data_IF_160347497938
#
_entry.id   IF_160347497938
#
_cell.length_a   1.000
_cell.length_b   1.000
_cell.length_c   1.000
_cell.angle_alpha   90.00
_cell.angle_beta   90.00
_cell.angle_gamma   90.00
#
_symmetry.space_group_name_H-M   'P 1'
#
loop_
_entity.id
_entity.type
_entity.pdbx_description
1 polymer ?
#
# COMPACT_ATOMS: atom_id res chain seq x y z
N UNK A 1 0.33 29.15 -19.26
CA UNK A 1 -0.87 28.50 -18.91
C UNK A 1 -0.33 27.30 -20.17
N UNK A 2 -0.39 27.31 -21.35
CA UNK A 2 -0.48 26.24 -22.46
C UNK A 2 0.82 24.92 -22.26
N UNK A 3 1.55 25.15 -21.35
CA UNK A 3 2.28 24.24 -21.26
C UNK A 3 1.60 23.56 -20.07
N UNK A 4 1.54 23.71 -18.46
CA UNK A 4 0.64 23.22 -17.81
C UNK A 4 -0.77 22.24 -18.70
N UNK A 5 -1.32 22.53 -19.28
CA UNK A 5 -2.37 21.72 -20.22
C UNK A 5 -2.00 20.98 -20.80
N UNK A 6 -0.78 20.90 -21.49
CA UNK A 6 0.33 19.84 -22.33
C UNK A 6 0.65 18.67 -21.15
N UNK A 7 0.79 18.60 -19.90
CA UNK A 7 1.09 17.80 -19.08
C UNK A 7 -0.06 17.23 -18.78
N UNK A 8 -0.81 18.01 -18.08
CA UNK A 8 -2.44 17.14 -17.76
C UNK A 8 -2.87 16.58 -18.73
N UNK A 9 -2.44 16.24 -19.83
CA UNK A 9 -3.09 15.80 -20.89
C UNK A 9 -2.02 14.31 -21.25
N UNK A 10 -0.91 14.63 -20.41
CA UNK A 10 0.00 13.01 -20.50
C UNK A 10 -0.90 11.87 -19.99
N UNK A 11 -0.57 10.97 -20.67
CA UNK A 11 -1.46 9.31 -19.94
C UNK A 11 -1.05 9.19 -18.77
N UNK A 12 -1.34 8.67 -17.95
CA UNK A 12 -0.13 7.91 -16.81
C UNK A 12 0.01 6.55 -17.30
N UNK A 13 1.15 6.08 -16.60
CA UNK A 13 1.84 5.17 -17.20
C UNK A 13 0.95 3.37 -17.28
N UNK A 14 0.75 2.65 -18.03
CA UNK A 14 -0.17 1.43 -18.12
C UNK A 14 0.74 0.59 -16.48
N UNK A 15 -0.98 0.50 -16.31
CA UNK A 15 -1.40 -0.41 -14.72
C UNK A 15 -0.36 -1.93 -14.95
N UNK A 16 0.07 -2.16 -16.05
CA UNK A 16 1.34 -3.56 -16.12
C UNK A 16 2.41 -2.81 -15.41
N UNK A 17 3.24 -1.64 -15.83
CA UNK A 17 4.52 -1.00 -15.95
C UNK A 17 4.39 -0.38 -14.46
N UNK A 18 3.11 -0.20 -13.71
CA UNK A 18 2.99 0.90 -12.06
C UNK A 18 3.02 -0.74 -11.32
N UNK A 19 2.53 -1.46 -11.63
CA UNK A 19 2.20 -2.88 -10.57
C UNK A 19 3.36 -3.58 -10.77
N UNK A 20 4.62 -3.95 -12.40
CA UNK A 20 5.61 -4.31 -11.64
C UNK A 20 6.85 -3.60 -11.21
N UNK A 21 6.47 -2.25 -11.47
CA UNK A 21 7.73 -1.36 -11.05
C UNK A 21 7.48 -1.51 -9.39
N UNK A 22 5.87 -1.45 -8.88
CA UNK A 22 5.51 -0.93 -7.72
C UNK A 22 5.95 -2.52 -6.67
N UNK A 23 6.05 -4.18 -7.72
CA UNK A 23 6.01 -4.71 -6.87
C UNK A 23 7.37 -5.17 -6.70
N UNK A 24 8.33 -4.48 -7.59
CA UNK A 24 9.93 -4.88 -7.18
C UNK A 24 9.64 -4.10 -6.65
N UNK A 25 9.66 -3.00 -6.53
CA UNK A 25 10.36 -1.94 -5.18
C UNK A 25 9.52 -2.50 -3.84
N UNK A 26 8.28 -3.19 -3.38
CA UNK A 26 7.79 -4.15 -2.65
C UNK A 26 8.45 -5.25 -2.27
N UNK A 27 9.22 -5.76 -3.34
CA UNK A 27 10.03 -6.85 -2.94
C UNK A 27 10.79 -6.35 -1.99
N UNK A 28 11.93 -5.14 -2.90
CA UNK A 28 13.25 -4.74 -2.30
C UNK A 28 12.81 -4.17 -0.83
N UNK A 29 11.85 -3.33 -0.80
CA UNK A 29 11.53 -2.89 0.76
C UNK A 29 11.49 -3.96 1.87
N UNK A 30 10.93 -5.28 1.60
CA UNK A 30 10.63 -6.39 2.47
C UNK A 30 12.19 -6.65 2.24
N UNK A 31 13.04 -7.07 1.86
CA UNK A 31 14.24 -7.46 2.00
C UNK A 31 15.17 -6.24 2.78
N UNK A 32 14.77 -4.76 2.60
CA UNK A 32 15.19 -3.96 3.64
C UNK A 32 15.11 -4.31 4.87
N UNK A 33 14.07 -4.74 4.96
CA UNK A 33 13.62 -4.74 6.45
C UNK A 33 13.97 -6.41 6.85
N UNK A 34 14.88 -6.94 6.30
CA UNK A 34 15.55 -8.34 7.07
C UNK A 34 14.85 -9.83 6.09
N UNK A 35 14.22 -9.16 5.22
CA UNK A 35 13.39 -10.54 4.80
C UNK A 35 14.31 -10.98 4.06
N UNK A 36 13.42 -12.71 3.91
CA UNK A 36 14.07 -13.37 2.93
C UNK A 36 13.84 -13.21 1.37
N UNK A 37 14.74 -14.21 0.93
CA UNK A 37 14.61 -14.00 -0.66
C UNK A 37 12.83 -14.91 -1.27
N UNK A 38 12.45 -15.58 -0.29
CA UNK A 38 11.06 -16.08 -0.49
C UNK A 38 10.08 -15.09 -0.21
N UNK A 39 10.33 -14.71 0.75
CA UNK A 39 9.47 -12.93 1.00
C UNK A 39 9.41 -12.02 0.25
N UNK A 40 10.69 -11.77 -0.46
CA UNK A 40 10.70 -10.97 -1.55
C UNK A 40 9.65 -10.88 -3.09
N UNK A 41 9.54 -12.42 -3.14
CA UNK A 41 8.59 -13.29 -4.21
C UNK A 41 7.16 -12.46 -3.75
N UNK A 42 7.08 -13.29 -2.17
CA UNK A 42 5.65 -13.17 -1.41
C UNK A 42 5.35 -11.52 -1.82
N UNK A 43 6.26 -10.49 -1.05
CA UNK A 43 5.64 -8.94 -1.79
C UNK A 43 5.74 -8.51 -2.80
N UNK A 44 6.69 -8.95 -3.68
CA UNK A 44 6.08 -8.76 -4.94
C UNK A 44 4.68 -8.83 -5.66
N UNK A 45 4.44 -10.33 -5.46
CA UNK A 45 3.47 -10.82 -5.64
C UNK A 45 1.85 -10.29 -5.50
N UNK A 46 2.21 -9.97 -3.56
CA UNK A 46 1.16 -9.33 -3.29
C UNK A 46 1.18 -7.64 -3.43
N UNK A 47 2.05 -7.04 -4.00
CA UNK A 47 2.02 -5.39 -4.15
C UNK A 47 1.80 -5.28 -5.51
N UNK A 48 1.47 -6.62 -6.61
CA UNK A 48 1.05 -6.84 -8.17
C UNK A 48 -0.40 -6.57 -7.80
N UNK A 49 -1.12 -7.84 -6.90
CA UNK A 49 -2.18 -8.34 -6.74
C UNK A 49 -2.84 -6.90 -5.67
N UNK A 50 -2.16 -5.90 -4.81
CA UNK A 50 -2.77 -5.14 -4.07
C UNK A 50 -3.39 -3.85 -5.59
N UNK A 51 -1.72 -3.54 -5.91
CA UNK A 51 -2.09 -2.20 -7.37
C UNK A 51 -3.13 -2.48 -8.12
N UNK A 52 -3.11 -3.82 -8.50
CA UNK A 52 -4.38 -4.06 -9.81
C UNK A 52 -5.66 -4.14 -9.19
N UNK A 53 -5.78 -4.60 -7.53
CA UNK A 53 -7.27 -4.50 -7.30
C UNK A 53 -7.30 -3.04 -6.87
N UNK A 54 -6.71 -2.16 -6.06
CA UNK A 54 -6.99 -0.45 -5.78
C UNK A 54 -7.38 0.27 -7.49
N UNK A 55 -6.19 -0.49 -8.39
CA UNK A 55 -6.86 0.34 -9.57
C UNK A 55 -8.14 0.35 -10.22
N UNK A 56 -8.68 -1.19 -9.94
CA UNK A 56 -9.99 -1.67 -10.12
C UNK A 56 -10.81 -1.01 -9.54
N UNK A 57 -10.46 -0.63 -8.06
CA UNK A 57 -11.78 -0.10 -7.19
C UNK A 57 -11.73 1.36 -7.31
N UNK A 58 -11.11 2.15 -7.67
CA UNK A 58 -10.93 3.35 -8.32
C UNK A 58 -11.57 3.85 -9.71
N UNK A 59 -11.60 2.77 -10.29
CA UNK A 59 -12.39 2.64 -11.74
C UNK A 59 -13.70 3.05 -11.17
N UNK A 60 -14.26 1.93 -10.37
CA UNK A 60 -15.95 2.09 -9.94
C UNK A 60 -15.94 3.23 -9.17
N UNK A 61 -14.93 4.19 -9.06
CA UNK A 61 -15.66 5.53 -8.09
C UNK A 61 -15.66 5.60 -6.33
N UNK A 62 -14.90 4.72 -6.41
CA UNK A 62 -14.66 4.34 -4.84
C UNK A 62 -14.18 5.45 -3.93
N UNK A 63 -14.49 5.74 -2.79
CA UNK A 63 -13.45 6.92 -2.31
C UNK A 63 -11.94 6.03 -2.12
N UNK A 64 -11.56 7.01 -1.67
CA UNK A 64 -10.04 7.29 -1.17
C UNK A 64 -9.96 6.00 0.07
N UNK A 65 -10.22 6.62 1.43
CA UNK A 65 -10.36 5.75 2.41
C UNK A 65 -11.09 4.43 1.97
N UNK A 66 -12.13 4.35 1.33
CA UNK A 66 -12.58 2.53 1.62
C UNK A 66 -11.56 1.87 0.99
N UNK A 67 -11.21 2.22 -0.79
CA UNK A 67 -9.99 1.77 -1.62
C UNK A 67 -8.67 1.34 -0.64
N UNK A 68 -8.35 2.22 0.08
CA UNK A 68 -7.43 1.93 0.67
C UNK A 68 -7.73 0.88 2.28
N UNK A 69 -8.79 0.57 2.57
CA UNK A 69 -9.00 -0.48 3.65
C UNK A 69 -9.26 -1.69 2.87
N UNK A 70 -9.38 -1.73 1.43
CA UNK A 70 -9.85 -2.73 0.66
C UNK A 70 -8.20 -3.29 0.35
N UNK A 71 -7.11 -2.33 -0.18
CA UNK A 71 -5.99 -2.63 -0.42
C UNK A 71 -5.25 -3.49 0.82
N UNK A 72 -5.45 -2.86 2.48
CA UNK A 72 -4.46 -3.30 3.08
C UNK A 72 -4.93 -4.84 3.49
N UNK A 73 -6.87 -4.77 2.87
CA UNK A 73 -7.43 -6.55 3.67
C UNK A 73 -6.85 -7.19 2.41
N UNK A 74 -6.57 -7.02 0.98
CA UNK A 74 -6.35 -8.06 0.09
C UNK A 74 -4.48 -7.92 0.63
N UNK A 75 -4.28 -7.08 0.95
CA UNK A 75 -2.68 -7.33 1.54
C UNK A 75 -1.85 -8.40 2.18
N UNK A 76 -2.75 -8.14 3.48
CA UNK A 76 -2.71 -8.97 4.44
C UNK A 76 -3.31 -10.54 4.32
N UNK A 77 -4.63 -10.84 3.51
CA UNK A 77 -5.03 -12.09 3.12
C UNK A 77 -4.17 -12.71 2.11
N UNK A 78 -3.65 -11.93 1.14
CA UNK A 78 -2.23 -12.44 0.52
C UNK A 78 -1.39 -12.97 1.60
N UNK A 79 -0.56 -12.29 2.04
CA UNK A 79 0.62 -12.45 2.93
C UNK A 79 -0.12 -14.13 3.44
N UNK A 80 -0.90 -13.97 4.55
CA UNK A 80 -1.09 -15.31 5.00
C UNK A 80 -1.94 -16.27 3.86
N UNK A 81 -2.15 -16.56 2.90
CA UNK A 81 -2.08 -17.29 2.10
C UNK A 81 -0.65 -17.55 1.92
N UNK A 82 0.44 -16.81 1.35
CA UNK A 82 1.59 -16.94 1.34
C UNK A 82 2.29 -17.44 2.67
N UNK A 83 2.19 -17.16 3.24
CA UNK A 83 2.84 -17.50 4.95
C UNK A 83 2.21 -18.83 5.19
N UNK A 84 1.28 -19.76 4.81
CA UNK A 84 0.84 -21.32 4.70
C UNK A 84 1.22 -21.79 4.22
N UNK A 85 1.59 -21.58 2.80
CA UNK A 85 2.25 -22.20 1.70
C UNK A 85 4.06 -22.89 2.17
N UNK A 86 4.51 -21.98 2.88
CA UNK A 86 6.16 -22.25 3.30
C UNK A 86 6.29 -21.83 4.95
N UNK A 87 6.84 -22.40 5.74
CA UNK A 87 6.92 -21.89 7.01
C UNK A 87 7.96 -20.51 7.61
N UNK A 88 8.96 -20.62 6.10
CA UNK A 88 10.20 -19.30 6.11
C UNK A 88 9.35 -17.67 5.72
N UNK A 89 8.39 -17.88 5.18
CA UNK A 89 7.77 -16.71 4.78
C UNK A 89 7.08 -16.32 5.84
N UNK A 90 7.63 -15.21 5.82
CA UNK A 90 7.41 -13.98 7.29
C UNK A 90 6.07 -13.19 7.19
N UNK A 91 4.74 -13.66 7.55
CA UNK A 91 3.84 -12.82 7.58
C UNK A 91 3.72 -11.22 7.36
N UNK A 92 4.23 -10.76 8.58
CA UNK A 92 4.76 -9.06 9.15
C UNK A 92 5.72 -8.51 7.70
N UNK A 93 6.47 -9.38 7.34
CA UNK A 93 7.68 -8.58 6.19
C UNK A 93 6.94 -8.84 4.96
N UNK A 94 6.14 -9.55 4.28
CA UNK A 94 5.38 -9.53 3.12
C UNK A 94 4.35 -8.17 3.40
N UNK A 95 3.47 -8.45 4.54
CA UNK A 95 2.46 -7.23 4.59
C UNK A 95 2.81 -5.99 4.43
N UNK A 96 4.27 -5.58 5.61
CA UNK A 96 5.03 -4.21 5.41
C UNK A 96 5.86 -3.74 3.89
N UNK A 97 6.03 -4.89 3.21
CA UNK A 97 6.67 -4.71 1.73
C UNK A 97 6.07 -4.62 1.10
N UNK A 98 4.19 -5.19 1.15
CA UNK A 98 3.39 -5.00 -0.07
C UNK A 98 2.40 -3.30 0.24
N UNK A 99 2.10 -3.19 1.21
CA UNK A 99 1.16 -2.13 1.41
C UNK A 99 2.14 -0.71 1.35
N UNK A 100 3.64 -0.88 0.87
CA UNK A 100 4.44 0.22 0.62
C UNK A 100 4.01 0.69 -0.53
N UNK A 101 3.52 -0.25 -1.64
CA UNK A 101 2.90 1.24 -3.22
C UNK A 101 1.95 1.71 -3.22
N UNK A 102 1.04 1.58 -1.31
CA UNK A 102 -0.04 2.71 -1.01
C UNK A 102 0.47 3.57 -0.33
N UNK A 103 1.79 3.64 0.27
CA UNK A 103 2.07 4.72 1.36
C UNK A 103 2.32 6.40 0.74
N UNK A 104 1.45 7.14 1.36
CA UNK A 104 0.84 8.52 0.45
C UNK A 104 2.68 9.33 0.89
N UNK A 105 3.62 8.32 0.54
CA UNK A 105 5.26 9.56 1.03
C UNK A 105 5.27 10.74 0.08
N UNK A 106 4.81 10.81 -1.21
CA UNK A 106 4.22 12.42 -1.40
C UNK A 106 3.78 13.42 -0.94
N UNK A 107 2.28 12.83 -0.28
CA UNK A 107 1.79 13.99 -0.02
C UNK A 107 2.23 14.01 1.40
N UNK A 108 2.88 13.07 2.35
CA UNK A 108 3.58 13.21 3.43
C UNK A 108 4.85 14.37 3.29
N UNK A 109 5.92 14.50 2.52
CA UNK A 109 7.14 15.20 1.95
C UNK A 109 6.00 16.04 1.70
N UNK A 110 5.51 16.43 0.83
CA UNK A 110 4.64 17.77 0.33
C UNK A 110 4.19 18.10 1.69
N UNK A 111 3.52 17.40 2.93
CA UNK A 111 2.71 18.51 3.84
C UNK A 111 3.93 19.28 4.80
N UNK A 112 5.40 18.15 5.20
CA UNK A 112 6.39 18.97 5.92
C UNK A 112 6.74 19.94 5.41
N UNK A 113 7.17 19.68 3.88
CA UNK A 113 7.74 20.95 2.43
C UNK A 113 6.80 22.24 3.05
N UNK A 114 5.99 22.01 2.67
CA UNK A 114 4.67 23.43 2.73
C UNK A 114 4.41 24.11 4.45
N UNK A 115 4.47 23.50 5.31
CA UNK A 115 5.07 23.28 6.84
C UNK A 115 5.88 23.94 7.02
N UNK A 116 7.07 23.68 6.59
CA UNK A 116 7.96 24.60 6.61
C UNK A 116 8.24 25.64 5.83
N UNK A 117 8.10 26.11 4.42
CA UNK A 117 7.32 26.91 3.64
C UNK A 117 6.76 28.30 3.91
N UNK A 118 5.94 27.82 5.45
CA UNK A 118 5.02 28.93 6.10
C UNK A 118 3.25 28.51 5.08
N UNK A 119 3.37 27.78 4.29
CA UNK A 119 2.28 27.07 3.56
C UNK A 119 1.51 26.47 5.01
N UNK A 120 0.64 26.83 6.37
CA UNK A 120 0.53 26.03 6.73
C UNK A 120 -0.74 25.29 6.28
N UNK A 121 -1.94 25.81 5.48
CA UNK A 121 -3.21 25.28 5.15
C UNK A 121 -2.89 24.16 4.30
N UNK A 122 -2.26 24.35 3.23
CA UNK A 122 -1.81 23.51 2.70
C UNK A 122 -0.93 22.37 3.17
N UNK A 123 -0.47 22.43 4.14
CA UNK A 123 0.39 21.12 4.89
C UNK A 123 -0.15 20.91 5.86
N UNK A 124 -1.56 21.40 6.18
CA UNK A 124 -2.44 20.73 7.54
C UNK A 124 -2.87 19.23 6.33
N UNK A 125 -3.82 20.38 5.32
CA UNK A 125 -4.70 19.19 4.21
C UNK A 125 -3.82 18.18 3.89
N UNK A 126 -2.91 18.22 3.54
CA UNK A 126 -1.88 17.13 2.95
C UNK A 126 -1.38 16.01 4.00
N UNK A 127 -0.81 16.60 5.13
CA UNK A 127 -0.96 15.90 6.65
C UNK A 127 -2.11 15.54 6.83
N UNK A 128 -3.43 15.58 6.98
CA UNK A 128 -4.56 14.98 7.36
C UNK A 128 -4.83 13.74 6.01
N UNK A 129 -4.53 14.12 4.64
CA UNK A 129 -4.77 12.93 3.99
C UNK A 129 -3.71 12.15 4.10
N UNK A 130 -2.73 12.39 4.16
CA UNK A 130 -1.39 11.08 4.42
C UNK A 130 -1.81 10.21 5.34
N UNK A 131 -2.14 10.97 7.10
CA UNK A 131 -2.76 10.17 7.87
C UNK A 131 -4.36 9.32 7.64
N UNK A 132 -5.00 10.18 7.01
CA UNK A 132 -6.41 9.39 6.79
C UNK A 132 -5.67 7.31 5.78
N UNK A 133 -5.38 7.87 4.86
CA UNK A 133 -4.48 7.18 4.06
C UNK A 133 -3.99 5.57 5.00
N UNK A 134 -3.08 6.40 5.96
CA UNK A 134 -2.32 5.34 7.12
C UNK A 134 -3.19 4.41 7.69
N UNK A 135 -4.49 5.76 8.41
CA UNK A 135 -5.03 4.78 9.45
C UNK A 135 -6.25 3.53 8.17
N UNK A 136 -6.45 3.84 7.41
CA UNK A 136 -7.04 2.92 6.08
C UNK A 136 -6.58 2.35 6.30
N UNK A 137 -4.81 1.59 5.58
CA UNK A 137 -4.45 0.91 5.16
C UNK A 137 -4.55 0.12 6.73
N UNK A 138 -3.98 0.71 8.16
CA UNK A 138 -3.42 0.10 8.96
C UNK A 138 -4.61 -1.00 9.27
N UNK A 139 -6.55 -0.04 9.29
CA UNK A 139 -7.05 -0.64 9.64
C UNK A 139 -7.62 -1.73 8.49
N UNK A 140 -7.48 -2.20 7.28
CA UNK A 140 -7.92 -3.18 6.99
C UNK A 140 -7.16 -4.22 7.00
N UNK A 141 -5.63 -4.22 7.20
CA UNK A 141 -4.54 -4.97 7.54
C UNK A 141 -4.78 -5.82 8.68
N UNK A 142 -5.30 -5.11 9.96
CA UNK A 142 -5.92 -4.76 11.64
C UNK A 142 -6.92 -6.22 11.25
N UNK A 143 -7.91 -5.36 10.41
CA UNK A 143 -9.36 -6.70 10.51
C UNK A 143 -8.90 -7.57 10.04
N UNK A 144 -8.48 -7.82 9.17
CA UNK A 144 -8.21 -9.47 8.42
C UNK A 144 -7.01 -10.57 9.52
N UNK A 145 -6.14 -9.78 10.05
CA UNK A 145 -5.48 -10.38 11.33
C UNK A 145 -6.13 -10.76 12.51
N UNK A 146 -7.10 -9.63 13.03
CA UNK A 146 -8.00 -9.91 14.13
C UNK A 146 -9.01 -11.32 13.68
N UNK A 147 -9.26 -10.86 12.88
CA UNK A 147 -11.22 -11.75 12.06
C UNK A 147 -10.20 -13.10 11.72
N UNK A 148 -8.93 -13.43 11.50
CA UNK A 148 -8.09 -14.60 11.45
C UNK A 148 -7.91 -15.33 12.48
N UNK A 149 -7.46 -14.55 13.80
CA UNK A 149 -7.47 -14.86 14.95
C UNK A 149 -8.13 -15.59 16.11
N UNK A 150 -9.45 -14.74 15.55
CA UNK A 150 -11.15 -14.96 15.93
C UNK A 150 -11.14 -16.62 15.34
N UNK A 151 -11.52 -16.41 14.03
CA UNK A 151 -11.79 -17.29 13.71
C UNK A 151 -10.86 -19.02 13.84
N UNK A 152 -9.91 -18.86 14.07
CA UNK A 152 -8.91 -20.18 14.33
C UNK A 152 -8.33 -19.97 15.70
N UNK A 153 -9.33 -19.64 16.84
CA UNK A 153 -9.56 -19.61 18.20
C UNK A 153 -8.66 -18.98 19.22
N UNK A 154 -7.84 -18.20 18.64
CA UNK A 154 -6.85 -17.19 19.19
C UNK A 154 -5.43 -18.08 19.35
N UNK A 155 -4.94 -19.02 18.88
CA UNK A 155 -3.68 -19.41 18.82
C UNK A 155 -2.94 -19.30 17.48
N UNK A 156 -2.30 -17.89 17.66
CA UNK A 156 -1.53 -17.73 16.40
C UNK A 156 -0.26 -16.68 17.12
N UNK A 157 -0.33 -16.41 18.17
CA UNK A 157 1.07 -15.88 18.79
C UNK A 157 1.62 -16.39 19.84
#
# INVERSE_FOLDING_TARGET
MAILKSIDGTPPYPIKIQALSGGIASGFFALLLGASWLDFIAALLTSILVTYSIHRLRRINFNLFVTNIAGGCIAALAAVIFSTLHPSISLDKVIIGAIMVMVPGVAMTNAIRDSIAGDLVSGLARGAEALLIAISIAFGVGFVLQSLIFLKGGNLL
#
